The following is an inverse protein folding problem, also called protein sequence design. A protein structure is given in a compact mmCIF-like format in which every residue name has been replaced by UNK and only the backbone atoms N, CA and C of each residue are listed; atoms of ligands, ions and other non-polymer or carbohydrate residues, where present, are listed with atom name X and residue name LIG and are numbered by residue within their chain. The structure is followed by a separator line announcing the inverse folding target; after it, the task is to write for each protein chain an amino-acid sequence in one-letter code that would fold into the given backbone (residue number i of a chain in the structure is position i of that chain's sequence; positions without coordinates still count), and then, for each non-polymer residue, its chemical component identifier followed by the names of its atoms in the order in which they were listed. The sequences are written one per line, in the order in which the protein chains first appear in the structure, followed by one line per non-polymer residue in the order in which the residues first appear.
data_IF_214418267318
#
_entry.id   IF_214418267318
#
_cell.length_a   1.000
_cell.length_b   1.000
_cell.length_c   1.000
_cell.angle_alpha   90.00
_cell.angle_beta   90.00
_cell.angle_gamma   90.00
#
_symmetry.space_group_name_H-M   'P 1'
#
loop_
_entity.id
_entity.type
_entity.pdbx_description
1 polymer ?
#
# COMPACT_ATOMS: atom_id res chain seq x y z
N UNK A 1 8.03 7.84 -27.32
CA UNK A 1 7.77 8.88 -25.53
C UNK A 1 8.52 8.40 -24.66
N UNK A 2 9.38 9.42 -23.99
CA UNK A 2 10.27 9.03 -22.75
C UNK A 2 9.65 8.68 -22.34
N UNK A 3 10.49 7.84 -20.94
CA UNK A 3 9.98 7.10 -19.86
C UNK A 3 9.97 8.35 -19.12
N UNK A 4 9.75 9.15 -18.66
CA UNK A 4 9.25 10.82 -17.71
C UNK A 4 8.55 10.97 -17.13
N UNK A 5 8.56 12.05 -16.12
CA UNK A 5 7.86 12.41 -14.96
C UNK A 5 6.30 12.96 -15.89
N UNK A 6 4.96 13.24 -15.19
CA UNK A 6 3.97 13.56 -15.81
C UNK A 6 3.81 14.76 -16.38
N UNK A 7 3.26 15.11 -17.42
CA UNK A 7 2.96 16.57 -17.96
C UNK A 7 2.40 17.18 -16.90
N UNK A 8 1.29 16.67 -16.30
CA UNK A 8 0.98 17.63 -15.23
C UNK A 8 0.52 16.98 -13.58
N UNK A 9 1.48 17.88 -13.15
CA UNK A 9 1.20 17.43 -11.83
C UNK A 9 1.11 18.25 -10.51
N UNK A 10 -0.35 18.05 -10.21
CA UNK A 10 -1.30 18.64 -9.17
C UNK A 10 -0.58 18.63 -7.91
N UNK A 11 -0.32 19.48 -7.22
CA UNK A 11 0.91 19.94 -5.78
C UNK A 11 -0.28 18.98 -4.91
N UNK A 12 -0.97 18.23 -5.17
CA UNK A 12 -2.01 16.89 -4.08
C UNK A 12 -0.68 16.21 -3.70
N UNK A 13 0.00 16.30 -2.64
CA UNK A 13 1.72 15.03 -2.41
C UNK A 13 0.56 13.69 -2.01
N UNK A 14 0.88 12.77 -2.31
CA UNK A 14 0.37 11.69 -1.94
C UNK A 14 0.89 11.13 -0.45
N UNK A 15 -0.22 11.23 0.42
CA UNK A 15 0.34 10.66 2.06
C UNK A 15 1.21 9.73 1.69
N UNK A 16 2.49 9.41 3.01
CA UNK A 16 3.18 8.29 2.82
C UNK A 16 1.95 7.05 3.07
N UNK A 17 2.58 6.00 2.33
CA UNK A 17 1.85 4.95 2.67
C UNK A 17 1.53 4.18 3.70
N UNK A 18 0.77 4.20 4.39
CA UNK A 18 0.05 3.64 5.68
C UNK A 18 0.45 2.09 5.90
N UNK A 19 1.33 1.71 6.79
CA UNK A 19 1.77 0.48 7.02
C UNK A 19 0.74 -0.02 7.51
N UNK A 20 0.29 -1.47 7.34
CA UNK A 20 -0.79 -2.22 7.94
C UNK A 20 -0.29 -4.09 7.94
N UNK A 21 -1.10 -4.56 8.70
CA UNK A 21 -0.98 -6.36 8.43
C UNK A 21 -1.60 -6.43 6.88
N UNK A 22 -1.03 -6.75 6.11
CA UNK A 22 -1.61 -7.73 5.08
C UNK A 22 -1.21 -9.47 4.47
N UNK A 23 -2.19 -10.01 4.19
CA UNK A 23 -1.53 -11.15 3.65
C UNK A 23 -0.49 -11.22 2.57
N UNK A 24 -0.11 -12.40 2.59
CA UNK A 24 0.94 -12.23 0.96
C UNK A 24 -0.17 -12.36 0.00
N UNK A 25 0.53 -11.55 -1.50
CA UNK A 25 -0.33 -11.94 -2.60
C UNK A 25 -0.45 -12.78 -2.75
N UNK A 26 -1.46 -13.54 -3.74
CA UNK A 26 -1.86 -14.75 -4.48
C UNK A 26 -0.33 -14.50 -5.77
N UNK A 27 -0.03 -13.49 -6.16
CA UNK A 27 0.80 -13.09 -7.68
C UNK A 27 2.09 -12.34 -6.88
N UNK A 28 2.86 -12.66 -7.76
CA UNK A 28 4.48 -11.56 -7.85
C UNK A 28 5.14 -12.33 -6.65
N UNK A 29 4.90 -13.52 -5.83
CA UNK A 29 5.52 -13.92 -4.67
C UNK A 29 6.55 -15.18 -5.22
N UNK A 30 6.36 -15.26 -6.45
CA UNK A 30 7.39 -16.79 -7.06
C UNK A 30 6.33 -18.28 -7.21
N UNK A 31 7.11 -19.14 -7.76
CA UNK A 31 6.76 -20.17 -7.37
C UNK A 31 6.49 -21.07 -6.06
N UNK A 32 6.17 -21.99 -5.86
CA UNK A 32 6.17 -22.75 -4.11
C UNK A 32 7.12 -22.77 -3.69
N UNK A 33 8.48 -23.05 -4.02
CA UNK A 33 9.65 -22.28 -3.29
C UNK A 33 10.22 -21.05 -3.39
N UNK A 34 9.33 -19.94 -4.20
CA UNK A 34 9.88 -18.54 -4.01
C UNK A 34 10.76 -17.84 -4.97
N UNK A 35 10.61 -18.96 -6.24
CA UNK A 35 11.63 -18.22 -7.64
C UNK A 35 10.78 -17.80 -8.21
N UNK A 36 11.34 -16.95 -8.84
CA UNK A 36 10.93 -16.73 -10.21
C UNK A 36 11.85 -16.08 -11.03
N UNK A 37 11.64 -15.81 -12.37
CA UNK A 37 12.64 -15.75 -13.48
C UNK A 37 11.64 -14.21 -14.24
N UNK A 38 13.21 -13.35 -14.79
CA UNK A 38 13.01 -13.09 -15.57
C UNK A 38 14.46 -12.46 -16.14
N UNK A 39 14.10 -12.43 -17.71
CA UNK A 39 14.96 -12.54 -18.66
C UNK A 39 16.33 -13.61 -18.59
N UNK A 40 16.05 -14.93 -18.20
CA UNK A 40 16.94 -15.61 -17.85
C UNK A 40 17.98 -15.62 -16.42
N UNK A 41 17.49 -14.76 -15.98
CA UNK A 41 18.07 -14.56 -14.36
C UNK A 41 17.18 -14.61 -13.26
N UNK A 42 17.58 -15.80 -12.58
CA UNK A 42 16.35 -16.35 -11.37
C UNK A 42 16.39 -15.65 -10.32
N UNK A 43 15.30 -14.98 -9.52
CA UNK A 43 15.44 -14.36 -8.21
C UNK A 43 15.04 -15.18 -7.19
N UNK A 44 15.11 -14.76 -6.24
CA UNK A 44 14.31 -15.20 -5.03
C UNK A 44 13.62 -14.24 -4.19
N UNK A 45 12.16 -15.05 -3.51
CA UNK A 45 11.39 -14.09 -2.42
C UNK A 45 12.02 -14.22 -0.93
N UNK A 46 12.08 -13.64 -0.82
CA UNK A 46 12.16 -14.09 1.08
C UNK A 46 10.92 -14.15 1.61
N UNK A 47 11.06 -14.96 2.44
CA UNK A 47 9.91 -15.97 3.37
C UNK A 47 9.44 -14.97 4.36
N UNK A 48 10.41 -14.08 4.88
CA UNK A 48 9.42 -12.67 5.58
C UNK A 48 10.47 -11.61 5.16
N UNK A 49 10.18 -10.58 5.92
CA UNK A 49 10.43 -8.81 5.38
C UNK A 49 10.76 -8.70 7.19
N UNK A 50 10.83 -9.60 8.05
CA UNK A 50 11.39 -8.81 9.37
C UNK A 50 12.93 -8.93 9.50
N UNK A 51 13.16 -7.56 9.94
CA UNK A 51 14.42 -7.28 9.81
C UNK A 51 14.98 -6.72 8.80
N UNK A 52 14.25 -6.59 7.94
CA UNK A 52 15.21 -6.64 6.31
C UNK A 52 15.54 -4.87 6.51
N UNK A 53 16.96 -4.66 6.32
CA UNK A 53 17.96 -3.38 5.88
C UNK A 53 18.25 -3.45 5.20
N UNK A 54 18.33 -2.90 3.95
CA UNK A 54 19.56 -2.28 2.50
C UNK A 54 19.81 -1.58 2.77
N UNK A 55 21.19 -0.92 2.26
CA UNK A 55 21.89 0.43 1.77
C UNK A 55 21.58 -0.27 -0.12
N UNK A 56 21.29 1.07 -0.99
CA UNK A 56 21.64 0.96 -1.91
C UNK A 56 21.21 1.88 -3.21
N UNK A 57 21.20 1.48 -3.92
CA UNK A 57 20.53 2.80 -5.41
C UNK A 57 19.54 2.71 -5.71
N UNK A 58 18.48 3.56 -5.35
CA UNK A 58 16.83 4.13 -5.45
C UNK A 58 17.07 4.19 -6.86
N UNK A 59 16.24 3.91 -7.91
CA UNK A 59 15.70 5.33 -8.81
C UNK A 59 14.15 4.86 -9.18
N UNK A 60 13.30 5.47 -10.32
CA UNK A 60 12.36 5.49 -9.87
C UNK A 60 11.87 5.34 -11.64
N UNK A 61 10.21 4.76 -11.58
CA UNK A 61 9.56 4.60 -12.91
C UNK A 61 8.42 5.28 -13.66
N UNK A 62 9.03 5.44 -14.79
CA UNK A 62 8.16 7.06 -15.38
C UNK A 62 6.55 6.17 -15.65
N UNK A 63 6.26 7.43 -16.75
CA UNK A 63 4.46 7.53 -17.03
C UNK A 63 4.03 6.04 -18.18
N UNK A 64 5.19 5.53 -18.76
CA UNK A 64 5.08 4.24 -19.89
C UNK A 64 4.37 2.90 -18.77
N UNK A 65 4.46 2.98 -17.80
CA UNK A 65 3.84 1.22 -16.84
C UNK A 65 2.07 2.13 -15.89
N UNK A 66 1.82 3.49 -16.33
CA UNK A 66 1.23 3.64 -15.27
C UNK A 66 -0.11 2.86 -16.10
N UNK A 67 -0.97 2.59 -15.18
CA UNK A 67 -2.54 2.14 -15.82
C UNK A 67 -2.16 0.93 -16.16
N UNK A 68 -0.80 -0.09 -15.71
CA UNK A 68 -0.19 -1.24 -15.91
C UNK A 68 -0.40 -2.38 -14.98
N UNK A 69 -0.51 -3.64 -15.03
CA UNK A 69 -0.41 -4.46 -13.85
C UNK A 69 1.01 -4.43 -13.08
N UNK A 70 1.04 -4.35 -12.13
CA UNK A 70 2.11 -4.60 -11.40
C UNK A 70 2.41 -6.33 -11.15
N UNK A 71 3.26 -6.81 -10.49
CA UNK A 71 3.79 -8.28 -10.52
C UNK A 71 2.89 -9.07 -9.89
N UNK A 72 1.85 -8.25 -8.65
CA UNK A 72 1.14 -8.66 -7.76
C UNK A 72 -0.41 -8.35 -7.85
N UNK A 73 -0.75 -7.88 -9.29
CA UNK A 73 -1.78 -7.97 -9.90
C UNK A 73 -2.67 -6.44 -10.01
N UNK A 74 -2.17 -5.69 -9.12
CA UNK A 74 -2.62 -4.23 -8.86
C UNK A 74 -2.27 -3.16 -10.14
N UNK A 75 -3.03 -1.98 -10.29
CA UNK A 75 -2.80 -0.78 -11.37
C UNK A 75 -1.93 0.17 -10.68
N UNK A 76 -0.65 -0.33 -11.31
CA UNK A 76 0.64 0.83 -11.21
C UNK A 76 -0.31 2.06 -11.43
N UNK A 77 -0.05 3.39 -10.41
CA UNK A 77 -0.54 4.40 -10.06
C UNK A 77 0.67 5.09 -10.32
N UNK A 78 1.05 6.06 -10.91
CA UNK A 78 2.82 6.86 -10.61
C UNK A 78 2.26 7.77 -9.42
N UNK A 79 1.24 8.03 -9.15
CA UNK A 79 1.27 9.07 -8.17
C UNK A 79 0.61 8.50 -6.66
N UNK A 80 0.70 7.50 -6.69
CA UNK A 80 0.57 6.50 -5.37
C UNK A 80 1.60 6.11 -4.83
N UNK A 81 1.97 6.11 -3.06
CA UNK A 81 3.54 6.01 -2.74
C UNK A 81 3.51 4.17 -2.69
N UNK A 82 4.11 3.79 -3.59
CA UNK A 82 4.40 2.45 -4.25
C UNK A 82 6.10 2.22 -4.79
N UNK A 83 6.37 0.64 -4.40
CA UNK A 83 7.66 1.03 -4.94
C UNK A 83 7.54 -0.85 -5.72
N UNK A 84 8.64 -1.22 -6.40
CA UNK A 84 9.18 -2.31 -6.39
C UNK A 84 10.13 -2.75 -6.40
N UNK A 85 10.25 -4.44 -6.00
CA UNK A 85 11.62 -4.61 -4.63
C UNK A 85 11.90 -6.14 -5.54
N UNK A 86 13.32 -6.82 -5.56
CA UNK A 86 13.59 -7.82 -6.29
C UNK A 86 12.97 -9.28 -5.29
N UNK A 87 13.11 -9.04 -3.63
CA UNK A 87 13.05 -9.86 -3.15
C UNK A 87 11.91 -10.19 -2.15
N UNK A 88 11.52 -8.68 -1.44
CA UNK A 88 10.47 -8.81 -0.49
C UNK A 88 9.68 -9.54 -1.09
N UNK A 89 8.42 -10.16 -0.02
CA UNK A 89 7.25 -10.57 0.00
C UNK A 89 6.62 -9.19 -0.52
N UNK A 90 5.43 -9.78 -1.04
CA UNK A 90 4.59 -8.45 -1.82
C UNK A 90 3.44 -8.94 -1.17
N UNK A 91 2.16 -7.87 -0.54
CA UNK A 91 3.01 -7.01 -0.15
C UNK A 91 3.91 -6.60 1.19
N UNK A 92 4.51 -5.82 0.70
CA UNK A 92 5.65 -5.10 2.06
C UNK A 92 5.37 -3.78 2.06
N UNK A 93 5.80 -2.97 3.30
CA UNK A 93 5.74 -1.87 3.65
C UNK A 93 7.27 -1.55 3.84
N UNK A 94 7.87 -0.08 3.70
CA UNK A 94 8.65 0.08 3.98
C UNK A 94 9.09 1.04 4.08
N UNK A 95 10.04 1.98 4.74
CA UNK A 95 10.65 3.13 5.07
C UNK A 95 11.67 3.77 4.26
N UNK A 96 11.57 4.49 3.72
CA UNK A 96 12.83 4.77 2.59
C UNK A 96 13.62 5.97 2.59
N UNK A 97 14.73 6.21 2.81
CA UNK A 97 15.38 7.54 3.82
C UNK A 97 16.82 7.48 2.55
N UNK A 98 16.63 8.89 1.90
CA UNK A 98 17.28 9.65 1.09
C UNK A 98 18.71 9.76 2.39
N UNK A 99 19.66 8.95 1.95
CA UNK A 99 20.82 9.24 2.44
C UNK A 99 21.94 10.35 2.41
N UNK A 100 21.63 11.20 1.55
CA UNK A 100 21.97 12.61 1.34
C UNK A 100 21.28 13.17 2.03
N UNK A 101 20.02 13.76 1.75
CA UNK A 101 19.20 14.93 2.36
C UNK A 101 18.47 14.22 3.71
N UNK A 102 18.43 13.14 3.79
CA UNK A 102 17.90 12.57 4.96
C UNK A 102 16.00 12.85 4.81
N UNK A 103 15.79 13.39 4.07
CA UNK A 103 14.09 13.15 3.59
C UNK A 103 13.65 11.44 3.59
N UNK A 104 12.47 10.98 4.22
CA UNK A 104 11.80 10.01 4.23
C UNK A 104 10.49 9.72 3.33
N UNK A 105 10.08 8.73 2.97
CA UNK A 105 9.13 8.15 2.73
C UNK A 105 8.77 6.71 3.04
N UNK A 106 7.02 6.21 3.28
CA UNK A 106 6.76 5.14 3.13
C UNK A 106 6.11 4.72 2.14
N UNK A 107 6.46 3.16 1.51
CA UNK A 107 6.15 3.15 0.83
C UNK A 107 5.88 1.53 0.77
N UNK A 108 3.90 1.03 -0.39
CA UNK A 108 3.84 -0.05 -0.37
C UNK A 108 4.30 -0.53 -1.29
N UNK A 109 5.52 -1.72 -1.19
CA UNK A 109 6.06 -2.67 -2.14
C UNK A 109 5.44 -3.43 -2.76
N UNK A 110 4.70 -3.64 -4.10
CA UNK A 110 3.73 -3.72 -4.91
C UNK A 110 4.30 -4.59 -6.15
N UNK A 111 5.23 -4.33 -6.49
CA UNK A 111 5.58 -4.88 -8.06
C UNK A 111 6.99 -5.67 -7.29
N UNK A 112 7.81 -6.11 -9.00
CA UNK A 112 8.84 -6.63 -9.00
C UNK A 112 9.67 -5.73 -9.74
N UNK A 113 11.02 -5.60 -9.48
CA UNK A 113 12.21 -4.91 -10.27
C UNK A 113 12.93 -4.61 -8.89
N UNK A 114 14.20 -3.63 -9.30
CA UNK A 114 14.41 -3.38 -10.50
C UNK A 114 15.68 -4.47 -11.60
N UNK A 115 15.44 -4.63 -12.52
CA UNK A 115 15.92 -5.86 -13.08
C UNK A 115 17.27 -4.76 -13.53
N UNK A 116 17.38 -3.55 -13.09
CA UNK A 116 19.14 -3.47 -13.45
C UNK A 116 20.42 -3.66 -12.53
N UNK A 117 20.98 -3.65 -12.70
CA UNK A 117 22.41 -4.10 -11.52
C UNK A 117 22.37 -3.10 -10.53
N UNK A 118 22.43 -2.97 -9.38
CA UNK A 118 22.89 -2.10 -8.91
C UNK A 118 21.88 -1.17 -7.95
N UNK A 119 20.88 -1.49 -8.59
CA UNK A 119 19.83 -0.98 -7.82
C UNK A 119 18.68 -1.97 -6.75
N UNK A 120 18.35 -1.69 -5.92
CA UNK A 120 17.58 -2.44 -5.02
C UNK A 120 16.41 -1.72 -4.83
N UNK A 121 15.96 -0.71 -5.40
CA UNK A 121 14.23 -0.05 -5.39
C UNK A 121 14.24 0.91 -6.46
N UNK A 122 13.11 -0.09 -7.12
CA UNK A 122 11.97 1.30 -7.77
C UNK A 122 10.86 2.09 -7.22
N UNK A 123 11.03 3.24 -7.26
CA UNK A 123 10.19 4.25 -6.55
C UNK A 123 8.61 4.69 -7.57
N UNK A 124 7.51 4.68 -7.43
CA UNK A 124 6.60 5.51 -8.03
C UNK A 124 7.30 6.97 -8.12
N UNK A 125 6.67 7.93 -8.89
CA UNK A 125 7.15 9.27 -9.09
C UNK A 125 6.59 9.89 -7.76
N UNK A 126 5.60 10.05 -7.16
CA UNK A 126 5.17 10.31 -6.22
C UNK A 126 6.06 10.38 -4.96
N UNK A 127 6.24 9.31 -4.76
CA UNK A 127 7.94 9.00 -3.85
C UNK A 127 9.17 9.24 -4.14
N UNK A 128 9.33 9.29 -5.01
CA UNK A 128 10.51 10.00 -5.96
C UNK A 128 10.80 11.69 -5.38
N UNK A 129 9.44 12.16 -6.06
CA UNK A 129 9.56 13.78 -5.46
C UNK A 129 9.63 13.71 -4.11
N UNK A 130 9.03 12.90 -3.25
CA UNK A 130 8.77 13.27 -1.83
C UNK A 130 10.58 13.43 -1.75
N UNK A 131 11.16 12.20 -1.87
CA UNK A 131 12.37 12.06 -1.35
C UNK A 131 13.71 12.75 -2.21
N UNK A 132 13.26 13.94 -3.32
CA UNK A 132 13.54 14.54 -3.91
C UNK A 132 14.94 14.30 -4.84
N UNK A 133 14.46 13.42 -5.29
CA UNK A 133 15.66 12.67 -5.72
C UNK A 133 14.84 12.54 -7.17
N UNK A 134 14.07 13.14 -8.03
CA UNK A 134 13.25 12.94 -9.22
C UNK A 134 14.38 13.22 -10.80
N UNK A 135 14.99 14.82 -9.87
CA UNK A 135 16.10 15.37 -10.77
C UNK A 135 17.06 14.77 -11.59
N UNK A 136 17.48 14.38 -10.22
CA UNK A 136 18.80 13.53 -10.20
C UNK A 136 18.21 11.64 -10.57
N UNK A 137 17.35 11.64 -10.78
CA UNK A 137 16.96 9.84 -11.83
C UNK A 137 17.44 8.89 -10.70
N UNK A 138 18.05 8.89 -9.65
CA UNK A 138 18.33 8.11 -8.96
C UNK A 138 18.94 8.47 -7.42
N UNK A 139 19.11 7.79 -6.22
CA UNK A 139 20.18 7.87 -5.09
C UNK A 139 20.18 6.88 -4.19
N UNK A 140 21.31 7.32 -3.19
CA UNK A 140 21.40 6.64 -2.48
C UNK A 140 20.25 6.48 -0.99
N UNK A 141 19.72 4.95 -1.02
CA UNK A 141 18.98 5.15 -0.09
C UNK A 141 19.04 4.10 1.02
N UNK A 142 18.58 4.26 2.19
CA UNK A 142 18.55 3.15 3.06
C UNK A 142 16.82 2.96 3.22
N UNK A 143 16.83 1.31 2.99
CA UNK A 143 15.39 0.65 2.84
C UNK A 143 15.49 0.11 4.05
N UNK A 144 14.05 -0.08 4.72
CA UNK A 144 14.03 -0.21 6.17
C UNK A 144 12.44 -1.28 6.07
N UNK A 145 12.35 -2.39 6.07
CA UNK A 145 10.91 -2.69 6.36
C UNK A 145 9.92 -2.79 7.25
N UNK A 146 8.71 -2.34 7.12
CA UNK A 146 8.36 -1.89 8.38
C UNK A 146 7.41 -3.37 8.56
N UNK A 147 7.51 -4.11 9.84
CA UNK A 147 7.16 -5.14 10.37
C UNK A 147 6.15 -4.71 11.37
N UNK A 148 4.99 -5.06 10.98
CA UNK A 148 3.40 -5.69 11.66
C UNK A 148 3.90 -6.60 12.59
N UNK A 149 4.39 -6.83 13.70
CA UNK A 149 4.70 -7.93 14.74
C UNK A 149 3.14 -7.98 15.33
N UNK A 150 1.84 -7.49 15.02
CA UNK A 150 0.50 -7.10 15.52
C UNK A 150 -0.13 -8.76 15.33
N UNK A 151 0.29 -8.97 13.77
CA UNK A 151 -0.52 -10.53 13.18
C UNK A 151 -0.03 -11.59 13.71
N UNK A 152 0.56 -11.85 14.63
CA UNK A 152 0.75 -12.96 15.67
C UNK A 152 0.05 -13.29 17.10
N UNK A 153 -1.28 -12.00 16.76
CA UNK A 153 -2.37 -12.38 17.75
C UNK A 153 -3.44 -11.72 17.40
N UNK A 154 -4.18 -12.11 16.31
CA UNK A 154 -5.95 -12.51 16.11
C UNK A 154 -6.58 -12.48 17.03
N UNK A 155 -6.45 -12.46 18.52
CA UNK A 155 -7.44 -12.14 19.02
C UNK A 155 -7.92 -10.97 18.89
N UNK A 156 -8.79 -11.28 17.89
CA UNK A 156 -10.07 -10.78 17.73
C UNK A 156 -11.09 -10.42 18.69
N UNK A 157 -10.88 -9.58 19.73
CA UNK A 157 -11.93 -8.90 21.00
C UNK A 157 -12.55 -8.12 20.03
N UNK A 158 -13.94 -8.95 19.10
CA UNK A 158 -14.80 -8.54 18.94
C UNK A 158 -16.20 -8.20 20.22
N UNK A 159 -15.64 -6.77 20.81
CA UNK A 159 -17.01 -6.66 21.30
C UNK A 159 -18.32 -6.24 21.35
N UNK A 160 -18.64 -5.94 21.65
CA UNK A 160 -20.27 -5.78 21.21
C UNK A 160 -19.95 -4.42 20.61
N UNK A 161 -20.64 -3.99 19.38
CA UNK A 161 -20.44 -2.91 18.37
C UNK A 161 -19.29 -2.66 17.72
N UNK A 162 -18.47 -3.54 17.59
CA UNK A 162 -17.21 -3.95 16.64
C UNK A 162 -17.60 -3.21 15.12
N UNK A 163 -16.94 -2.56 14.18
CA UNK A 163 -17.33 -2.31 13.15
C UNK A 163 -15.83 -2.08 12.11
N UNK A 164 -15.71 -3.04 10.62
CA UNK A 164 -14.92 -2.28 10.21
C UNK A 164 -14.79 -1.48 9.18
N UNK A 165 -13.51 -0.74 9.33
CA UNK A 165 -12.93 0.20 8.68
C UNK A 165 -12.58 -0.04 7.03
N UNK A 166 -13.26 0.38 5.79
CA UNK A 166 -12.55 0.34 4.49
C UNK A 166 -12.19 1.09 4.07
N UNK A 167 -12.09 2.57 4.46
CA UNK A 167 -12.01 3.66 3.75
C UNK A 167 -12.04 4.72 4.87
N UNK A 168 -11.09 5.98 4.09
CA UNK A 168 -10.86 7.14 5.27
C UNK A 168 -10.46 8.03 4.59
N UNK A 169 -11.53 8.90 4.13
CA UNK A 169 -11.14 9.42 2.86
C UNK A 169 -11.88 11.66 3.90
N UNK A 170 -10.62 11.99 2.88
CA UNK A 170 -10.48 13.46 3.09
C UNK A 170 -11.72 14.49 2.89
N UNK A 171 -12.44 14.06 1.59
CA UNK A 171 -13.50 14.81 0.79
C UNK A 171 -14.45 13.63 0.86
N UNK A 172 -15.77 14.66 1.60
CA UNK A 172 -17.03 14.14 1.90
C UNK A 172 -17.53 13.07 0.65
N UNK A 173 -17.92 13.91 -0.13
CA UNK A 173 -18.23 13.05 -2.59
C UNK A 173 -17.38 11.67 -1.79
N UNK A 174 -16.31 11.55 -2.04
CA UNK A 174 -15.98 10.82 -2.13
C UNK A 174 -15.72 9.23 -1.28
N UNK A 175 -16.31 9.85 -0.26
CA UNK A 175 -16.94 8.88 1.19
C UNK A 175 -17.89 8.14 0.88
N UNK A 176 -18.91 8.88 0.29
CA UNK A 176 -20.38 9.10 0.04
C UNK A 176 -20.74 8.02 -1.30
N UNK A 177 -19.89 8.23 -1.87
CA UNK A 177 -19.71 7.75 -3.31
C UNK A 177 -19.22 5.99 -3.36
N UNK A 178 -18.22 5.96 -2.43
CA UNK A 178 -17.63 4.70 -2.07
C UNK A 178 -18.79 3.88 -1.06
N UNK A 179 -19.27 4.61 -0.57
CA UNK A 179 -20.43 3.81 0.05
C UNK A 179 -21.89 3.40 -0.54
N UNK A 180 -21.75 4.55 -1.54
CA UNK A 180 -22.75 4.00 -3.02
C UNK A 180 -22.29 2.64 -3.26
N UNK A 181 -21.21 2.81 -3.90
CA UNK A 181 -20.43 1.54 -4.61
C UNK A 181 -20.57 -0.14 -3.57
N UNK A 182 -20.19 0.22 -2.14
CA UNK A 182 -20.35 -1.02 -0.98
C UNK A 182 -22.14 -1.33 -0.96
N UNK A 183 -22.77 -0.22 -0.89
CA UNK A 183 -24.80 -1.06 -0.93
C UNK A 183 -24.55 -1.69 -2.13
N UNK A 184 -24.53 -0.67 -2.63
CA UNK A 184 -24.89 -1.81 -4.59
C UNK A 184 -23.88 -3.43 -4.17
N UNK A 185 -23.41 -3.34 -3.77
CA UNK A 185 -22.50 -4.59 -3.27
C UNK A 185 -23.02 -5.53 -2.57
N UNK A 186 -24.07 -5.35 -1.41
CA UNK A 186 -24.99 -5.46 -0.86
C UNK A 186 -24.50 -5.59 0.82
N UNK A 187 -23.49 -4.71 0.80
CA UNK A 187 -23.22 -4.34 2.17
C UNK A 187 -24.24 -3.19 2.95
N UNK A 188 -25.44 -3.57 2.96
CA UNK A 188 -26.11 -2.36 3.16
C UNK A 188 -26.15 -1.73 4.95
N UNK A 189 -25.56 -2.41 5.83
CA UNK A 189 -24.48 -1.70 6.79
C UNK A 189 -23.49 -0.84 7.01
N UNK A 190 -23.67 -0.65 5.67
CA UNK A 190 -22.06 0.42 5.53
C UNK A 190 -22.56 1.29 6.27
N UNK A 191 -22.01 2.28 6.95
CA UNK A 191 -22.01 3.98 6.96
C UNK A 191 -20.66 4.80 6.63
N UNK A 192 -21.15 6.26 6.83
CA UNK A 192 -20.02 7.62 7.06
C UNK A 192 -19.88 7.59 8.08
N UNK A 193 -18.79 7.62 8.92
CA UNK A 193 -18.69 8.60 10.18
C UNK A 193 -17.79 9.62 10.00
N UNK A 194 -17.58 10.23 10.52
CA UNK A 194 -16.79 11.34 10.59
C UNK A 194 -16.10 11.61 12.03
N UNK A 195 -14.64 12.11 11.50
CA UNK A 195 -13.50 11.71 12.76
C UNK A 195 -12.76 12.85 12.58
N UNK A 196 -13.24 13.52 14.10
CA UNK A 196 -12.22 14.96 13.96
C UNK A 196 -10.79 14.91 14.30
N UNK A 197 -9.78 15.58 13.41
CA UNK A 197 -8.14 15.79 14.46
C UNK A 197 -8.41 16.57 15.60
N UNK A 198 -7.81 16.42 16.57
CA UNK A 198 -7.24 17.18 17.30
C UNK A 198 -5.79 17.98 17.56
N UNK A 199 -5.15 17.09 16.48
CA UNK A 199 -3.69 17.71 16.28
C UNK A 199 -3.38 18.23 15.01
N UNK A 200 -4.43 18.81 14.20
CA UNK A 200 -4.35 19.58 12.91
C UNK A 200 -6.00 20.13 13.12
N UNK A 201 -5.95 21.70 13.54
CA UNK A 201 -7.16 22.71 13.38
C UNK A 201 -7.58 22.04 12.18
N UNK A 202 -8.94 21.77 12.28
CA UNK A 202 -10.06 21.77 10.42
C UNK A 202 -9.93 20.73 10.27
N UNK A 203 -9.57 19.14 10.32
CA UNK A 203 -9.14 18.23 9.85
C UNK A 203 -9.85 17.17 9.71
N UNK A 204 -10.82 17.20 9.04
CA UNK A 204 -11.74 16.35 9.05
C UNK A 204 -11.44 14.81 8.25
N UNK A 205 -12.04 13.97 8.87
CA UNK A 205 -11.73 12.48 8.19
C UNK A 205 -13.34 12.21 7.94
N UNK A 206 -13.58 11.33 6.40
CA UNK A 206 -14.89 10.31 6.52
C UNK A 206 -14.43 8.92 6.21
N UNK A 207 -14.91 8.36 7.65
CA UNK A 207 -14.53 6.91 7.83
C UNK A 207 -15.48 6.13 7.08
N UNK A 208 -15.43 4.95 6.17
CA UNK A 208 -16.54 4.14 5.66
C UNK A 208 -16.63 3.15 6.45
N UNK A 209 -17.41 2.71 6.86
CA UNK A 209 -17.38 1.74 8.11
C UNK A 209 -18.45 0.35 7.71
N UNK A 210 -18.28 -0.95 7.91
CA UNK A 210 -19.35 -1.69 7.76
C UNK A 210 -19.68 -2.42 9.19
N UNK A 211 -20.93 -2.34 9.77
CA UNK A 211 -21.26 -2.84 10.95
C UNK A 211 -22.39 -2.43 11.65
N UNK A 212 -22.92 -2.67 12.62
CA UNK A 212 -22.09 -3.25 13.70
C UNK A 212 -21.69 -4.88 13.79
N UNK A 213 -20.57 -5.48 14.30
CA UNK A 213 -20.47 -6.96 13.82
C UNK A 213 -20.09 -7.67 15.04
N UNK A 214 -20.98 -8.66 15.53
CA UNK A 214 -20.86 -9.09 16.88
C UNK A 214 -20.24 -10.22 16.97
N UNK A 215 -20.15 -10.80 15.76
CA UNK A 215 -19.10 -12.18 15.82
C UNK A 215 -17.94 -12.36 14.85
N UNK A 216 -17.00 -13.21 15.26
CA UNK A 216 -15.95 -13.66 14.57
C UNK A 216 -16.61 -14.44 13.01
N UNK A 217 -17.75 -14.89 12.61
CA UNK A 217 -18.37 -15.44 11.96
C UNK A 217 -18.89 -14.69 11.03
N UNK A 218 -19.72 -13.23 11.61
CA UNK A 218 -19.99 -12.32 10.33
C UNK A 218 -18.53 -11.81 10.08
N UNK A 219 -17.78 -10.90 10.74
CA UNK A 219 -16.55 -10.79 10.59
C UNK A 219 -15.94 -11.27 9.27
N UNK A 220 -15.46 -13.00 9.31
CA UNK A 220 -14.76 -13.50 8.31
C UNK A 220 -16.02 -13.71 6.86
N UNK A 221 -17.43 -13.49 7.53
CA UNK A 221 -18.09 -12.97 6.11
C UNK A 221 -17.99 -12.31 5.31
N UNK A 222 -18.12 -10.75 6.11
CA UNK A 222 -18.24 -9.89 5.59
C UNK A 222 -16.67 -9.49 4.75
N UNK A 223 -15.72 -9.62 5.63
CA UNK A 223 -14.34 -9.67 4.59
C UNK A 223 -13.88 -10.61 3.30
N UNK A 224 -14.99 -12.25 3.75
CA UNK A 224 -14.49 -13.00 2.29
C UNK A 224 -15.39 -11.97 0.80
N UNK A 225 -16.64 -11.26 1.46
CA UNK A 225 -17.12 -10.44 0.55
C UNK A 225 -16.86 -9.64 -0.44
N UNK A 226 -16.08 -8.85 0.99
CA UNK A 226 -15.14 -7.51 0.32
C UNK A 226 -14.07 -7.79 -0.44
N UNK A 227 -13.30 -9.13 -0.28
CA UNK A 227 -12.38 -9.40 -0.66
C UNK A 227 -12.83 -10.08 -2.44
N UNK A 228 -13.97 -10.52 -2.63
CA UNK A 228 -14.94 -10.47 -3.76
C UNK A 228 -14.79 -9.45 -4.86
N UNK A 229 -15.36 -8.08 -4.08
CA UNK A 229 -14.91 -6.97 -4.93
C UNK A 229 -14.02 -5.81 -4.74
N UNK A 230 -12.64 -6.57 -4.20
CA UNK A 230 -11.48 -5.88 -4.50
C UNK A 230 -11.00 -5.08 -3.31
N UNK A 231 -12.03 -4.94 -2.46
CA UNK A 231 -11.49 -4.22 -1.15
C UNK A 231 -10.80 -5.49 -0.07
N UNK A 232 -9.21 -5.23 -0.27
CA UNK A 232 -8.65 -5.74 0.82
C UNK A 232 -8.30 -5.43 1.94
N UNK A 233 -8.36 -4.11 2.20
CA UNK A 233 -8.05 -2.76 3.03
C UNK A 233 -8.98 -2.81 4.54
N UNK A 234 -8.85 -3.19 5.19
CA UNK A 234 -9.71 -3.39 6.18
C UNK A 234 -9.10 -3.26 7.60
N UNK A 235 -10.20 -2.36 8.78
CA UNK A 235 -9.00 -2.16 10.19
C UNK A 235 -10.53 -2.55 10.83
N UNK A 236 -10.28 -3.34 11.49
CA UNK A 236 -11.94 -3.46 13.16
C UNK A 236 -11.41 -2.36 13.90
N UNK A 237 -12.58 -1.63 14.27
CA UNK A 237 -12.68 -0.47 15.24
C UNK A 237 -13.59 -0.71 16.05
N UNK A 238 -13.25 -0.83 17.43
CA UNK A 238 -14.51 -0.45 18.58
C UNK A 238 -15.29 0.77 18.88
N UNK A 239 -16.18 0.74 18.50
CA UNK A 239 -16.64 2.13 18.96
C UNK A 239 -17.14 2.83 19.86
#
# INVERSE_FOLDING_TARGET
MGDGAPKIFTKSFSRDAVPRSEPLSEYGNGDERGYYEVRGKRYRVMSSSKDYSETGIASWYGTKFHGRLTSNREIYNIYAMTAAHKSLPLPTYVKVTNIRNKKTVIVRVNDRGPFVDDRIIDLSYAAALKLDMVNSGTANVLVEAIYDDSSSSTNTDIKNESYIQVGAFSERENAYDYLIILKENKFRNARVKMKYSWLKPLSISYLVQIGPINTKKDYDKIINSLKKIGVYQTKIIND
#
